data_IF_957589958229
#
_entry.id   IF_957589958229
#
_cell.length_a   1.000
_cell.length_b   1.000
_cell.length_c   1.000
_cell.angle_alpha   90.00
_cell.angle_beta   90.00
_cell.angle_gamma   90.00
#
_symmetry.space_group_name_H-M   'P 1'
#
loop_
_entity.id
_entity.type
_entity.pdbx_description
1 polymer ?
#
# COMPACT_ATOMS: atom_id res chain seq x y z
N UNK A 1 -43.21 -3.76 -18.88
CA UNK A 1 -44.42 -4.35 -18.09
C UNK A 1 -43.60 -6.27 -17.67
N UNK A 2 -42.83 -5.84 -16.93
CA UNK A 2 -42.20 -6.83 -15.71
C UNK A 2 -41.59 -6.25 -14.76
N UNK A 3 -41.87 -6.78 -14.00
CA UNK A 3 -42.73 -6.35 -11.90
C UNK A 3 -41.23 -6.05 -11.25
N UNK A 4 -41.61 -5.66 -10.87
CA UNK A 4 -40.89 -4.44 -9.24
C UNK A 4 -40.93 -6.11 -8.18
N UNK A 5 -39.76 -6.53 -7.88
CA UNK A 5 -40.10 -7.42 -6.57
C UNK A 5 -39.28 -6.19 -5.52
N UNK A 6 -40.21 -5.99 -4.93
CA UNK A 6 -39.90 -5.07 -3.13
C UNK A 6 -39.58 -6.02 -2.30
N UNK A 7 -38.53 -6.18 -1.70
CA UNK A 7 -38.19 -7.25 -0.51
C UNK A 7 -38.00 -6.32 0.84
N UNK A 8 -39.06 -5.94 1.25
CA UNK A 8 -39.35 -5.06 2.96
C UNK A 8 -38.65 -6.08 3.91
N UNK A 9 -37.82 -5.49 5.17
CA UNK A 9 -38.17 -5.57 6.54
C UNK A 9 -37.43 -7.34 6.73
N UNK A 10 -36.89 -6.86 7.79
CA UNK A 10 -36.30 -7.55 9.40
C UNK A 10 -35.94 -7.08 10.12
N UNK A 11 -36.70 -6.38 11.22
CA UNK A 11 -36.28 -5.47 12.69
C UNK A 11 -36.06 -7.04 13.50
N UNK A 12 -35.28 -7.40 13.93
CA UNK A 12 -35.19 -7.78 15.53
C UNK A 12 -34.41 -7.18 16.50
N UNK A 13 -35.17 -6.61 17.41
CA UNK A 13 -35.18 -6.33 19.03
C UNK A 13 -34.50 -6.98 20.07
N UNK A 14 -33.56 -7.28 20.22
CA UNK A 14 -33.65 -8.32 21.48
C UNK A 14 -32.69 -7.20 22.48
N UNK A 15 -33.16 -7.14 23.38
CA UNK A 15 -32.86 -5.89 24.38
C UNK A 15 -33.02 -7.23 25.77
N UNK A 16 -31.34 -7.69 26.28
CA UNK A 16 -31.44 -8.49 27.58
C UNK A 16 -30.70 -7.94 28.66
N UNK A 17 -30.98 -7.03 29.58
CA UNK A 17 -30.59 -6.68 30.37
C UNK A 17 -30.32 -7.44 31.52
N UNK A 18 -29.19 -7.91 32.42
CA UNK A 18 -28.97 -8.73 33.48
C UNK A 18 -28.32 -7.74 34.47
N UNK A 19 -28.27 -6.66 35.50
CA UNK A 19 -27.88 -6.46 37.05
C UNK A 19 -27.26 -7.73 37.23
N UNK A 20 -26.02 -7.50 37.68
CA UNK A 20 -25.17 -7.47 38.58
C UNK A 20 -24.50 -6.98 40.07
N UNK A 21 -24.59 -6.94 41.13
CA UNK A 21 -24.01 -5.56 42.24
C UNK A 21 -23.38 -6.91 42.87
N UNK A 22 -22.25 -6.64 42.97
CA UNK A 22 -20.93 -7.51 44.49
C UNK A 22 -20.24 -6.79 44.82
N UNK A 23 -20.19 -5.75 45.88
CA UNK A 23 -19.83 -5.84 47.24
C UNK A 23 -18.04 -6.12 47.10
N UNK A 24 -17.58 -4.76 47.53
CA UNK A 24 -16.28 -4.53 48.41
C UNK A 24 -15.57 -5.62 49.15
N UNK A 25 -14.59 -5.72 49.23
CA UNK A 25 -13.55 -6.02 50.35
C UNK A 25 -12.38 -5.55 50.55
N UNK A 26 -12.44 -4.02 51.17
CA UNK A 26 -11.33 -3.73 51.81
C UNK A 26 -10.85 -4.53 52.82
N UNK A 27 -8.84 -4.90 52.48
CA UNK A 27 -8.20 -5.30 53.63
C UNK A 27 -6.96 -4.48 53.79
N UNK A 28 -6.75 -3.73 54.89
CA UNK A 28 -5.59 -2.70 54.86
C UNK A 28 -4.34 -3.89 56.00
N UNK A 29 -2.93 -4.16 55.25
CA UNK A 29 -2.33 -4.33 56.22
C UNK A 29 -0.90 -3.70 56.18
N UNK A 30 -0.12 -2.94 57.11
CA UNK A 30 0.47 -2.32 57.22
C UNK A 30 2.19 -3.17 57.32
N UNK A 31 3.42 -2.23 56.74
CA UNK A 31 4.61 -2.26 57.27
C UNK A 31 5.88 -3.37 56.72
N UNK A 32 7.03 -3.05 55.56
CA UNK A 32 8.06 -2.69 55.62
C UNK A 32 8.86 -2.65 54.23
N UNK A 33 9.13 -1.31 54.43
CA UNK A 33 10.22 -1.55 53.24
C UNK A 33 11.43 -2.05 53.72
N UNK A 34 12.47 -2.12 52.64
CA UNK A 34 13.83 -1.67 52.40
C UNK A 34 13.96 -1.58 50.61
N UNK A 35 14.78 -0.64 50.65
CA UNK A 35 15.19 -0.05 49.34
C UNK A 35 15.81 -1.10 48.50
N UNK A 36 15.71 -0.88 47.24
CA UNK A 36 16.85 -1.16 45.88
C UNK A 36 15.95 -1.90 44.80
N UNK A 37 16.55 -0.98 43.57
CA UNK A 37 16.40 -1.62 42.21
C UNK A 37 15.58 -0.92 41.15
N UNK A 38 15.71 0.45 40.90
CA UNK A 38 14.88 1.09 40.04
C UNK A 38 15.80 0.34 38.35
N UNK A 39 14.73 -0.92 38.25
CA UNK A 39 14.79 -1.18 37.18
C UNK A 39 14.01 -0.38 36.27
N UNK A 40 13.91 0.51 35.61
CA UNK A 40 12.59 1.24 34.64
C UNK A 40 13.12 0.23 33.72
N UNK A 41 11.79 -0.19 34.04
CA UNK A 41 10.44 -1.41 32.86
C UNK A 41 10.61 -0.30 31.83
N UNK A 42 11.19 0.45 30.89
CA UNK A 42 10.22 0.68 29.68
C UNK A 42 9.29 0.42 29.61
N UNK A 43 7.97 1.02 29.05
CA UNK A 43 6.56 0.17 28.94
C UNK A 43 6.77 0.50 27.57
N UNK A 44 7.33 -0.71 26.64
CA UNK A 44 7.31 -1.00 24.92
C UNK A 44 6.00 -0.69 25.23
N UNK A 45 5.56 0.30 24.46
CA UNK A 45 3.91 0.93 23.90
C UNK A 45 3.89 -0.44 22.56
N UNK A 46 3.09 -1.51 23.16
CA UNK A 46 2.50 -2.21 21.85
C UNK A 46 1.87 -1.77 21.36
N UNK A 47 2.97 -1.19 19.83
CA UNK A 47 1.95 -0.39 18.77
C UNK A 47 1.15 -1.43 18.24
N UNK A 48 0.06 -1.40 18.35
CA UNK A 48 -0.94 -2.32 17.60
C UNK A 48 -0.50 -2.79 16.12
N UNK A 49 0.00 -3.78 15.93
CA UNK A 49 0.78 -4.31 14.42
C UNK A 49 -0.69 -3.98 12.83
N UNK A 50 -0.04 -3.05 12.68
CA UNK A 50 -0.84 -2.59 11.51
C UNK A 50 -0.52 -3.23 9.86
N UNK A 51 -1.21 -3.84 9.39
CA UNK A 51 -1.48 -4.16 8.01
C UNK A 51 -1.78 -3.31 6.73
N UNK A 52 -0.62 -3.45 6.33
CA UNK A 52 -0.79 -2.27 5.03
C UNK A 52 -1.34 -3.45 3.32
N UNK A 53 -2.16 -1.91 3.27
CA UNK A 53 -2.52 -3.28 1.45
C UNK A 53 -1.70 -2.07 0.53
N UNK A 54 -0.61 -2.56 0.09
CA UNK A 54 -0.08 -1.77 -1.21
C UNK A 54 -0.61 -2.26 -2.66
N UNK A 55 -0.22 -1.14 -3.34
CA UNK A 55 -0.68 -0.92 -4.93
C UNK A 55 0.86 -0.75 -5.36
N UNK A 56 0.89 -1.67 -6.10
CA UNK A 56 2.50 -1.06 -6.39
C UNK A 56 2.86 -1.34 -8.53
N UNK A 57 3.60 -0.31 -9.39
CA UNK A 57 3.71 -0.49 -10.33
C UNK A 57 4.60 -1.88 -10.46
N UNK A 58 4.51 -2.61 -11.20
CA UNK A 58 4.91 -4.01 -12.34
C UNK A 58 6.50 -4.14 -12.25
N UNK A 59 7.13 -2.99 -12.43
CA UNK A 59 8.78 -2.33 -12.44
C UNK A 59 9.22 -2.79 -10.65
N UNK A 60 8.46 -2.80 -10.02
CA UNK A 60 8.91 -3.16 -8.20
C UNK A 60 8.33 -4.84 -7.87
N UNK A 61 8.15 -5.04 -9.05
CA UNK A 61 7.92 -6.68 -8.30
C UNK A 61 8.81 -7.53 -7.64
N UNK A 62 10.13 -7.01 -7.94
CA UNK A 62 11.62 -7.73 -7.72
C UNK A 62 11.75 -6.96 -6.25
N UNK A 63 12.27 -5.76 -6.17
CA UNK A 63 12.72 -4.90 -5.21
C UNK A 63 11.97 -4.38 -3.86
N UNK A 64 10.42 -4.43 -4.67
CA UNK A 64 9.55 -4.04 -3.29
C UNK A 64 9.18 -4.88 -1.98
N UNK A 65 9.58 -6.54 -2.25
CA UNK A 65 9.36 -7.30 -1.47
C UNK A 65 10.03 -7.24 -0.08
N UNK A 66 11.83 -7.21 -0.52
CA UNK A 66 12.40 -6.96 -0.15
C UNK A 66 12.67 -5.72 0.87
N UNK A 67 12.09 -4.38 0.41
CA UNK A 67 11.62 -3.35 1.26
C UNK A 67 10.97 -3.68 2.57
N UNK A 68 9.36 -4.34 2.37
CA UNK A 68 8.46 -4.45 3.36
C UNK A 68 8.84 -6.06 4.18
N UNK A 69 10.09 -6.23 3.91
CA UNK A 69 10.63 -7.30 4.97
C UNK A 69 11.54 -6.40 5.47
N UNK A 70 12.75 -5.94 5.42
CA UNK A 70 13.21 -4.54 5.85
C UNK A 70 12.38 -3.64 6.54
N UNK A 71 11.24 -3.37 6.14
CA UNK A 71 10.37 -2.22 6.95
C UNK A 71 9.72 -3.19 8.18
N UNK A 72 9.28 -4.68 8.03
CA UNK A 72 8.22 -5.04 8.78
C UNK A 72 9.39 -5.49 9.68
N UNK A 73 10.55 -6.00 9.95
CA UNK A 73 11.58 -5.97 10.69
C UNK A 73 11.93 -5.13 11.70
N UNK A 74 11.62 -3.76 11.06
CA UNK A 74 12.25 -2.61 11.62
C UNK A 74 11.01 -2.08 12.34
N UNK A 75 9.84 -2.48 12.45
CA UNK A 75 8.79 -1.32 12.80
C UNK A 75 7.73 -2.46 13.25
N UNK A 76 7.57 -3.90 12.84
CA UNK A 76 6.39 -4.73 12.93
C UNK A 76 5.37 -4.55 12.23
N UNK A 77 5.29 -3.04 11.31
CA UNK A 77 3.86 -2.87 10.43
C UNK A 77 4.40 -4.40 9.38
N UNK A 78 2.97 -4.55 9.38
CA UNK A 78 2.81 -5.94 8.25
C UNK A 78 2.28 -5.77 6.61
N UNK A 79 2.43 -6.04 5.89
CA UNK A 79 1.61 -6.02 4.25
C UNK A 79 0.96 -7.37 4.19
N UNK A 80 -0.01 -6.77 3.43
CA UNK A 80 -1.24 -7.94 2.68
C UNK A 80 -0.50 -8.10 1.27
N UNK A 81 -0.93 -9.10 0.27
CA UNK A 81 0.17 -9.39 -0.65
C UNK A 81 -0.06 -8.12 -1.69
N UNK A 82 0.69 -7.95 -1.89
CA UNK A 82 0.95 -6.55 -2.76
C UNK A 82 0.36 -6.72 -3.74
N UNK A 83 0.16 -5.82 -5.04
CA UNK A 83 -0.48 -5.79 -5.67
C UNK A 83 0.07 -5.26 -6.64
N UNK A 84 1.08 -6.36 -8.10
CA UNK A 84 1.56 -5.29 -8.82
C UNK A 84 0.99 -5.39 -10.32
N UNK A 85 0.95 -4.29 -10.44
CA UNK A 85 0.33 -4.72 -12.25
C UNK A 85 0.92 -2.95 -12.58
N UNK A 86 0.06 -2.61 -14.00
CA UNK A 86 0.37 -1.33 -14.76
C UNK A 86 0.12 -0.29 -13.80
N UNK A 87 0.49 0.60 -13.77
CA UNK A 87 0.11 2.09 -12.68
C UNK A 87 -1.47 2.34 -13.34
N UNK A 88 -1.60 2.59 -14.27
CA UNK A 88 -3.30 2.77 -14.60
C UNK A 88 -4.33 1.57 -14.32
N UNK A 89 -3.90 0.59 -14.77
CA UNK A 89 -4.79 -0.70 -13.90
C UNK A 89 -5.28 -0.07 -12.53
N UNK A 90 -4.38 -0.13 -11.58
CA UNK A 90 -4.33 0.15 -10.41
C UNK A 90 -4.94 0.61 -9.87
N UNK A 91 -5.06 2.36 -10.89
CA UNK A 91 -5.85 3.33 -10.41
C UNK A 91 -7.33 2.86 -10.81
N UNK A 92 -7.74 2.26 -11.93
CA UNK A 92 -8.91 1.68 -12.62
C UNK A 92 -9.05 1.33 -11.07
N UNK A 93 -8.53 0.31 -10.76
CA UNK A 93 -9.18 -0.61 -9.71
C UNK A 93 -9.62 0.32 -7.79
N UNK A 94 -8.78 0.99 -7.44
CA UNK A 94 -9.13 2.31 -6.79
C UNK A 94 -10.58 3.01 -6.92
N UNK A 95 -10.58 3.29 -8.40
CA UNK A 95 -12.17 4.09 -9.16
C UNK A 95 -12.86 2.79 -8.50
N UNK A 96 -13.02 1.49 -8.94
CA UNK A 96 -14.22 0.83 -8.62
C UNK A 96 -14.34 0.41 -7.43
N UNK A 97 -13.45 0.92 -6.09
CA UNK A 97 -13.66 1.19 -4.79
C UNK A 97 -12.80 -0.06 -4.03
N UNK A 98 -11.73 -0.04 -4.78
CA UNK A 98 -10.41 -0.56 -3.85
C UNK A 98 -9.81 0.23 -2.88
N UNK A 99 -9.88 -0.88 -1.45
CA UNK A 99 -9.48 -0.33 -0.41
C UNK A 99 -7.83 -0.08 -0.71
N UNK A 100 -7.25 0.63 -0.22
CA UNK A 100 -5.16 0.79 -0.74
C UNK A 100 -5.12 2.02 0.45
N UNK A 101 -4.00 1.46 0.95
CA UNK A 101 -3.22 2.02 1.96
C UNK A 101 -2.06 2.87 1.43
N UNK A 102 -1.30 2.52 0.37
CA UNK A 102 -0.01 2.94 -0.67
C UNK A 102 -0.32 2.28 -1.41
N UNK A 103 -0.38 3.61 -2.65
CA UNK A 103 0.04 3.44 -4.59
C UNK A 103 1.20 3.98 -4.70
N UNK A 104 1.64 3.04 -5.57
CA UNK A 104 3.28 3.51 -5.92
C UNK A 104 3.12 3.05 -7.42
N UNK A 105 3.20 4.18 -7.99
CA UNK A 105 2.92 4.62 -9.87
C UNK A 105 4.42 4.88 -10.26
N UNK A 106 4.43 4.02 -11.56
CA UNK A 106 5.73 4.42 -12.66
C UNK A 106 6.06 5.45 -12.88
N UNK A 107 4.73 6.59 -12.88
CA UNK A 107 4.50 7.16 -13.64
C UNK A 107 4.21 8.57 -13.04
N UNK A 108 4.80 10.02 -12.76
CA UNK A 108 3.97 11.09 -12.54
C UNK A 108 2.42 11.21 -12.97
N UNK A 109 2.07 11.52 -14.51
CA UNK A 109 0.97 11.08 -14.57
C UNK A 109 0.02 10.23 -14.30
N UNK A 110 0.12 9.35 -14.08
CA UNK A 110 -0.89 8.02 -13.54
C UNK A 110 -1.19 8.96 -11.89
N UNK A 111 -0.01 9.54 -11.23
CA UNK A 111 -0.20 9.90 -9.74
C UNK A 111 -1.23 10.88 -10.25
N UNK A 112 -0.67 11.91 -11.13
CA UNK A 112 -1.74 13.00 -10.78
C UNK A 112 -3.39 12.73 -11.50
N UNK A 113 -3.35 11.50 -12.46
CA UNK A 113 -4.59 10.76 -12.63
C UNK A 113 -5.16 10.54 -11.51
N UNK A 114 -4.69 9.84 -10.44
CA UNK A 114 -4.96 9.38 -9.06
C UNK A 114 -5.24 10.25 -8.10
N UNK A 115 -4.96 11.64 -7.64
CA UNK A 115 -5.07 12.63 -7.16
C UNK A 115 -6.54 13.39 -7.78
N UNK A 116 -6.00 13.70 -8.95
CA UNK A 116 -6.87 14.53 -9.55
C UNK A 116 -8.77 13.56 -9.36
N UNK A 117 -9.04 12.40 -9.77
CA UNK A 117 -9.63 11.80 -8.95
C UNK A 117 -9.91 11.80 -7.51
N UNK A 118 -9.35 12.19 -7.03
CA UNK A 118 -9.57 12.25 -4.95
C UNK A 118 -9.31 11.12 -4.60
N UNK A 119 -8.67 9.96 -5.37
CA UNK A 119 -7.97 8.46 -4.45
C UNK A 119 -6.89 8.81 -3.83
N UNK A 120 -5.98 9.57 -3.75
CA UNK A 120 -4.63 9.61 -3.17
C UNK A 120 -4.97 11.26 -2.40
N UNK A 121 -4.01 11.13 -1.24
CA UNK A 121 -3.83 12.48 -0.38
C UNK A 121 -2.79 13.34 -1.22
N UNK A 122 -3.04 14.50 -1.82
CA UNK A 122 -1.96 15.14 -2.26
C UNK A 122 -0.85 15.45 -1.47
N UNK A 123 -1.23 15.73 -0.28
CA UNK A 123 0.21 16.37 0.70
C UNK A 123 0.88 15.51 1.16
N UNK A 124 0.73 13.96 0.84
CA UNK A 124 1.24 12.68 1.01
C UNK A 124 1.80 12.26 -0.21
N UNK A 125 2.44 12.74 -1.45
CA UNK A 125 2.60 12.41 -2.26
C UNK A 125 4.18 13.20 -2.43
N UNK A 126 4.89 12.05 -2.74
CA UNK A 126 6.69 12.16 -3.09
C UNK A 126 6.52 11.42 -3.85
N UNK A 127 7.65 12.26 -4.68
CA UNK A 127 8.37 11.56 -5.92
C UNK A 127 9.98 11.24 -5.28
N UNK A 128 9.95 9.67 -4.97
CA UNK A 128 10.58 8.78 -4.80
C UNK A 128 12.00 8.61 -5.08
N UNK A 129 12.09 7.96 -6.73
CA UNK A 129 12.89 7.79 -7.54
C UNK A 129 12.89 8.61 -8.90
N UNK A 130 14.12 8.60 -9.25
CA UNK A 130 13.94 9.16 -10.69
C UNK A 130 14.31 8.18 -11.76
N UNK A 131 13.69 8.11 -12.91
CA UNK A 131 14.20 7.06 -13.73
C UNK A 131 14.28 7.58 -15.36
N UNK A 132 15.77 7.63 -15.49
CA UNK A 132 16.04 7.75 -16.95
C UNK A 132 16.13 6.48 -17.74
N UNK A 133 15.05 7.15 -19.03
CA UNK A 133 15.20 6.51 -20.13
C UNK A 133 16.82 6.33 -21.07
N UNK A 134 17.75 4.67 -21.37
CA UNK A 134 18.68 4.71 -21.77
C UNK A 134 18.57 3.86 -22.99
N UNK A 135 19.08 4.37 -24.18
CA UNK A 135 19.37 2.99 -25.02
C UNK A 135 20.74 2.28 -25.28
N UNK A 136 20.36 1.02 -25.18
CA UNK A 136 20.97 -0.38 -24.94
C UNK A 136 21.19 -1.02 -25.94
N UNK A 137 22.36 -1.45 -26.58
CA UNK A 137 22.32 -2.07 -27.69
C UNK A 137 23.83 -3.60 -27.03
N UNK A 138 23.14 -4.77 -28.22
CA UNK A 138 24.14 -5.81 -27.41
C UNK A 138 25.69 -5.54 -27.67
N UNK A 139 26.59 -6.09 -26.79
CA UNK A 139 28.11 -6.06 -27.21
C UNK A 139 28.32 -6.67 -28.43
N UNK A 140 29.76 -5.98 -29.77
CA UNK A 140 29.28 -6.55 -30.16
C UNK A 140 28.86 -6.29 -31.91
N UNK A 141 27.41 -5.70 -31.54
CA UNK A 141 26.56 -5.23 -32.76
C UNK A 141 26.93 -3.98 -33.25
N UNK A 142 26.81 -4.31 -34.81
CA UNK A 142 27.21 -3.28 -36.07
C UNK A 142 26.13 -2.41 -35.76
N UNK A 143 25.13 -2.59 -35.34
CA UNK A 143 23.81 -1.43 -35.27
C UNK A 143 24.57 0.00 -34.56
N UNK A 144 24.29 0.71 -35.26
CA UNK A 144 24.40 2.23 -35.03
C UNK A 144 22.88 3.24 -34.49
N UNK A 145 23.19 3.47 -33.21
CA UNK A 145 21.77 3.92 -32.59
C UNK A 145 22.98 4.86 -31.37
N UNK A 146 22.72 6.71 -31.88
CA UNK A 146 23.30 7.01 -31.18
C UNK A 146 22.30 7.82 -30.19
N UNK A 147 21.10 7.91 -30.83
CA UNK A 147 20.28 9.21 -30.24
C UNK A 147 19.20 8.28 -30.83
N UNK A 148 17.51 8.57 -30.41
CA UNK A 148 16.26 8.11 -30.52
C UNK A 148 15.97 7.98 -31.76
N UNK A 149 16.52 9.13 -32.69
CA UNK A 149 15.95 9.44 -33.72
C UNK A 149 16.13 8.08 -34.52
N UNK A 150 17.63 8.27 -34.46
CA UNK A 150 18.15 6.70 -35.27
C UNK A 150 17.61 5.64 -35.34
N UNK A 151 16.71 5.01 -34.22
CA UNK A 151 15.67 4.22 -34.15
C UNK A 151 14.84 3.84 -35.82
N UNK A 152 14.52 5.03 -36.02
CA UNK A 152 13.50 5.17 -36.88
C UNK A 152 14.03 5.01 -38.61
N UNK A 153 15.16 4.85 -38.39
CA UNK A 153 16.22 4.41 -39.68
C UNK A 153 16.73 2.88 -39.45
N UNK A 154 16.59 2.35 -38.92
CA UNK A 154 17.07 0.93 -38.61
C UNK A 154 16.22 -0.04 -39.41
N UNK A 155 17.12 -0.88 -40.26
CA UNK A 155 16.39 -1.93 -41.14
C UNK A 155 15.79 -3.40 -39.82
N UNK A 156 14.76 -3.31 -39.82
CA UNK A 156 14.09 -4.26 -38.76
C UNK A 156 12.43 -4.28 -38.59
N UNK A 157 12.44 -4.60 -37.19
CA UNK A 157 10.84 -4.44 -36.38
C UNK A 157 11.49 -4.11 -35.02
N UNK A 158 10.33 -2.87 -35.27
CA UNK A 158 10.88 -1.73 -33.41
C UNK A 158 9.15 -2.74 -33.01
N UNK A 159 9.53 -3.05 -31.68
CA UNK A 159 8.54 -3.47 -30.82
C UNK A 159 8.26 -2.45 -29.16
N UNK A 160 7.32 -1.86 -29.18
CA UNK A 160 7.15 -0.51 -28.05
C UNK A 160 6.12 -1.08 -27.14
N UNK A 161 5.63 -0.98 -25.81
CA UNK A 161 4.59 -0.63 -25.12
C UNK A 161 3.33 0.16 -25.63
N UNK A 162 2.40 -0.59 -25.41
CA UNK A 162 1.21 0.54 -25.94
C UNK A 162 1.08 1.82 -24.80
N UNK A 163 1.62 2.86 -25.46
CA UNK A 163 1.61 4.17 -24.52
C UNK A 163 0.43 4.31 -23.81
N UNK A 164 -0.81 4.04 -23.89
CA UNK A 164 -2.15 4.17 -22.71
C UNK A 164 -2.12 3.40 -21.52
N UNK A 165 -0.79 2.05 -21.68
CA UNK A 165 -1.09 0.95 -20.57
C UNK A 165 0.19 1.10 -19.91
N UNK A 166 0.62 1.27 -20.85
CA UNK A 166 2.78 1.13 -20.39
C UNK A 166 2.86 2.49 -20.13
N UNK A 167 3.77 2.91 -18.88
CA UNK A 167 4.38 4.30 -18.77
C UNK A 167 5.71 4.29 -19.29
#
# INVERSE_FOLDING_TARGET
>A
MFDMVSRRGFVSLSAVAAAGLGLAGCSSNKASEPAGSVTGSAKASSKKAVELQVFAANSLEKALPEVQELYTDQTGTTFADTQFKASGDLVEQMRAGATVDVLITASKGTMDDAEAAGLVDADTREDMFVNDLVIIRAEGSDTKVEVIDDVANLDGKIAIGDAKTVP
#
